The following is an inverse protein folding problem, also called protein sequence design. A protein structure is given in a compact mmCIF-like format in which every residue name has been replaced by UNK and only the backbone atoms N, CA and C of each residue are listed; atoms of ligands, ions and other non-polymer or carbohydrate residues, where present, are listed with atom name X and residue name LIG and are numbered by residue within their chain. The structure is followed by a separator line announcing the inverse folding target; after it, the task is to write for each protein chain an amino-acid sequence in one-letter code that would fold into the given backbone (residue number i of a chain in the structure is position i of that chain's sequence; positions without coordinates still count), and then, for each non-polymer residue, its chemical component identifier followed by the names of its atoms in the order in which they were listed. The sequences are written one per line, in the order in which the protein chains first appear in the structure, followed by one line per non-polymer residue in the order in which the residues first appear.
data_IF_261278881559
#
_entry.id   IF_261278881559
#
_cell.length_a   1.000
_cell.length_b   1.000
_cell.length_c   1.000
_cell.angle_alpha   90.00
_cell.angle_beta   90.00
_cell.angle_gamma   90.00
#
_symmetry.space_group_name_H-M   'P 1'
#
loop_
_entity.id
_entity.type
_entity.pdbx_description
1 polymer ?
#
# COMPACT_ATOMS: atom_id res chain seq x y z
N UNK A 1 2.39 -17.67 -51.69
CA UNK A 1 1.36 -16.70 -51.31
C UNK A 1 0.26 -17.00 -49.76
N UNK A 2 0.40 -18.57 -49.42
CA UNK A 2 -0.40 -18.39 -48.16
C UNK A 2 0.07 -18.08 -46.89
N UNK A 3 2.12 -18.04 -47.24
CA UNK A 3 2.74 -17.63 -45.80
C UNK A 3 2.62 -16.06 -45.51
N UNK A 4 1.91 -15.16 -45.86
CA UNK A 4 2.20 -14.01 -45.87
C UNK A 4 0.87 -13.70 -44.68
N UNK A 5 0.12 -14.39 -44.45
CA UNK A 5 -1.42 -14.32 -44.14
C UNK A 5 -1.41 -14.89 -42.61
N UNK A 6 -0.21 -16.23 -42.36
CA UNK A 6 -0.05 -16.38 -40.75
C UNK A 6 0.67 -15.09 -40.12
N UNK A 7 1.53 -14.42 -40.52
CA UNK A 7 2.43 -13.60 -40.17
C UNK A 7 1.59 -12.75 -39.49
N UNK A 8 0.88 -12.26 -40.22
CA UNK A 8 -0.03 -11.00 -40.21
C UNK A 8 -0.92 -11.23 -39.06
N UNK A 9 -1.58 -12.50 -38.68
CA UNK A 9 -2.69 -12.67 -37.81
C UNK A 9 -1.57 -12.82 -36.40
N UNK A 10 -0.68 -13.57 -36.03
CA UNK A 10 0.16 -13.61 -34.79
C UNK A 10 0.93 -12.22 -34.44
N UNK A 11 1.22 -11.04 -35.79
CA UNK A 11 1.84 -9.83 -35.48
C UNK A 11 0.52 -9.04 -34.98
N UNK A 12 -0.54 -9.49 -35.49
CA UNK A 12 -2.12 -8.39 -35.06
C UNK A 12 -2.26 -8.59 -33.74
N UNK A 13 -2.51 -10.00 -33.54
CA UNK A 13 -2.15 -11.24 -31.99
C UNK A 13 -1.10 -10.52 -31.23
N UNK A 14 -0.29 -9.65 -31.25
CA UNK A 14 0.88 -9.40 -30.08
C UNK A 14 0.60 -7.82 -30.78
N UNK A 15 0.19 -6.84 -31.59
CA UNK A 15 -0.18 -5.49 -31.20
C UNK A 15 -1.66 -5.56 -30.80
N UNK A 16 -2.41 -6.61 -30.88
CA UNK A 16 -3.56 -6.54 -29.48
C UNK A 16 -3.50 -6.87 -28.15
N UNK A 17 -2.32 -7.98 -28.06
CA UNK A 17 -1.66 -7.85 -27.03
C UNK A 17 -0.82 -6.62 -26.40
N UNK A 18 0.13 -6.14 -27.06
CA UNK A 18 0.49 -4.95 -26.95
C UNK A 18 -0.49 -3.61 -27.04
N UNK A 19 -0.99 -3.42 -27.68
CA UNK A 19 -2.23 -2.16 -27.46
C UNK A 19 -3.21 -2.58 -26.29
N UNK A 20 -3.00 -4.23 -25.36
CA UNK A 20 -3.96 -4.35 -24.17
C UNK A 20 -3.33 -4.02 -23.33
N UNK A 21 -2.15 -3.72 -23.27
CA UNK A 21 -1.21 -3.50 -22.56
C UNK A 21 -0.23 -2.37 -22.22
N UNK A 22 -0.83 -1.56 -23.31
CA UNK A 22 -0.56 -0.35 -23.57
C UNK A 22 -1.74 0.89 -23.32
N UNK A 23 -2.98 0.16 -23.58
CA UNK A 23 -4.55 0.17 -22.26
C UNK A 23 -4.67 0.00 -21.19
N UNK A 24 -3.69 -0.94 -20.52
CA UNK A 24 -3.06 -1.19 -19.26
C UNK A 24 -2.30 -0.20 -18.49
N UNK A 25 -1.67 0.57 -19.22
CA UNK A 25 -1.44 2.07 -19.01
C UNK A 25 -3.00 2.56 -18.71
N UNK A 26 -4.15 2.13 -18.10
CA UNK A 26 -5.26 2.63 -17.69
C UNK A 26 -4.81 4.31 -17.33
N UNK A 27 -5.43 5.48 -17.74
CA UNK A 27 -5.77 6.76 -16.87
C UNK A 27 -6.40 5.89 -15.67
N UNK A 28 -5.71 5.57 -14.58
CA UNK A 28 -6.04 4.99 -12.94
C UNK A 28 -6.82 6.17 -12.94
N UNK A 29 -8.30 6.08 -12.59
CA UNK A 29 -9.47 6.84 -12.46
C UNK A 29 -8.57 7.98 -11.25
N UNK A 30 -8.81 9.19 -11.62
CA UNK A 30 -7.18 10.22 -11.91
C UNK A 30 -6.89 10.73 -10.14
N UNK A 31 -8.24 10.18 -9.26
CA UNK A 31 -8.14 10.07 -7.64
C UNK A 31 -9.16 8.73 -7.35
N UNK A 32 -8.96 7.54 -7.68
CA UNK A 32 -9.74 7.10 -6.96
C UNK A 32 -9.20 6.35 -5.63
N UNK A 33 -10.25 5.30 -5.10
CA UNK A 33 -9.83 4.99 -3.55
C UNK A 33 -8.26 3.95 -4.11
N UNK A 34 -7.23 4.60 -3.58
CA UNK A 34 -6.34 3.52 -3.06
C UNK A 34 -5.79 2.93 -2.25
N UNK A 35 -5.86 1.52 -1.79
CA UNK A 35 -5.87 0.87 -1.39
C UNK A 35 -4.53 1.05 -0.01
N UNK A 36 -3.87 1.12 -0.73
CA UNK A 36 -2.58 1.30 -0.06
C UNK A 36 -2.14 2.78 1.11
N UNK A 37 -2.29 3.84 0.33
CA UNK A 37 -2.51 4.93 0.99
C UNK A 37 -3.72 6.03 1.03
N UNK A 38 -3.78 6.90 2.49
CA UNK A 38 -4.74 7.79 2.57
C UNK A 38 -4.61 9.04 2.15
N UNK A 39 -5.16 9.17 0.72
CA UNK A 39 -5.26 10.18 -0.34
C UNK A 39 -6.62 10.54 0.21
N UNK A 40 -7.60 9.72 0.75
CA UNK A 40 -8.87 10.68 0.73
C UNK A 40 -9.00 11.27 1.89
N UNK A 41 -8.47 11.24 2.72
CA UNK A 41 -8.48 12.20 3.96
C UNK A 41 -7.73 13.69 3.45
N UNK A 42 -6.71 13.56 2.19
CA UNK A 42 -6.24 14.75 1.90
C UNK A 42 -7.42 15.36 1.00
N UNK A 43 -8.34 14.77 0.13
CA UNK A 43 -9.21 15.38 -0.11
C UNK A 43 -10.51 15.96 0.08
N UNK A 44 -10.21 15.98 1.53
CA UNK A 44 -10.86 16.56 2.40
C UNK A 44 -11.42 17.86 2.52
N UNK A 45 -10.17 18.50 2.25
CA UNK A 45 -9.57 19.48 2.22
C UNK A 45 -9.58 20.39 0.34
N UNK A 46 -9.93 21.15 0.18
CA UNK A 46 -10.07 22.03 -1.14
C UNK A 46 -8.89 22.48 -1.15
N UNK A 47 -8.25 22.94 -0.46
CA UNK A 47 -6.92 23.70 -0.19
C UNK A 47 -5.78 23.45 0.83
N UNK A 48 -4.62 23.38 0.71
CA UNK A 48 -3.50 22.86 1.28
C UNK A 48 -2.60 24.66 1.03
N UNK A 49 -1.42 24.87 2.06
CA UNK A 49 -0.89 25.67 1.59
C UNK A 49 0.23 25.21 2.42
N UNK A 50 1.53 26.12 1.97
CA UNK A 50 2.88 26.45 2.78
C UNK A 50 3.94 27.29 2.52
N UNK A 51 4.35 28.10 3.25
CA UNK A 51 4.94 29.27 3.07
C UNK A 51 6.90 28.54 3.38
N UNK A 52 7.19 29.16 2.30
CA UNK A 52 8.34 28.63 2.06
C UNK A 52 9.54 30.14 2.51
N UNK A 53 10.28 29.50 3.86
CA UNK A 53 10.77 30.72 4.14
C UNK A 53 12.47 31.01 3.52
N UNK A 54 12.68 30.23 2.47
CA UNK A 54 13.71 30.33 1.91
C UNK A 54 13.81 31.03 0.79
N UNK A 55 13.73 32.49 -0.13
CA UNK A 55 13.76 33.24 -0.79
C UNK A 55 14.18 32.70 -1.96
N UNK A 56 15.35 31.67 -2.21
CA UNK A 56 16.50 31.27 -3.56
C UNK A 56 15.31 30.34 -4.27
N UNK A 57 14.28 30.07 -2.95
CA UNK A 57 13.36 28.55 -3.58
C UNK A 57 12.29 29.23 -4.30
N UNK A 58 11.91 30.33 -4.49
CA UNK A 58 11.07 31.37 -4.94
C UNK A 58 10.78 31.49 -6.27
N UNK A 59 10.19 31.49 -6.97
CA UNK A 59 9.67 30.85 -9.01
C UNK A 59 9.55 32.46 -9.24
N UNK A 60 10.88 32.83 -9.96
CA UNK A 60 11.36 34.58 -10.15
C UNK A 60 11.22 35.35 -9.09
N UNK A 61 11.59 34.97 -7.89
CA UNK A 61 12.01 35.42 -6.52
C UNK A 61 13.17 36.74 -6.74
N UNK A 62 13.07 37.67 -6.19
CA UNK A 62 14.35 37.82 -5.64
C UNK A 62 15.11 38.38 -4.60
N UNK A 63 16.01 38.31 -4.42
CA UNK A 63 16.62 38.00 -2.75
C UNK A 63 15.67 38.59 -1.68
N UNK A 64 15.27 38.24 -0.76
CA UNK A 64 14.35 38.59 0.27
C UNK A 64 12.83 38.14 -0.03
N UNK A 65 12.36 37.94 -0.93
CA UNK A 65 10.70 37.53 -1.49
C UNK A 65 10.76 36.02 -0.74
N UNK A 66 8.99 35.95 0.19
CA UNK A 66 8.87 34.88 1.27
C UNK A 66 7.55 34.49 -0.43
N UNK A 67 7.22 33.29 -0.44
CA UNK A 67 6.21 32.66 -1.60
C UNK A 67 5.47 31.69 -0.78
N UNK A 68 4.42 31.98 -0.78
CA UNK A 68 3.11 30.16 -0.18
C UNK A 68 2.97 29.83 -1.55
N UNK A 69 3.39 28.38 -1.66
CA UNK A 69 2.60 27.25 -2.40
C UNK A 69 1.10 27.13 -1.73
N UNK A 70 0.30 26.78 -2.72
CA UNK A 70 -0.82 26.52 -2.70
C UNK A 70 -1.73 25.70 -3.08
N UNK A 71 -1.67 24.41 -3.03
CA UNK A 71 -1.75 23.23 -3.80
C UNK A 71 -3.50 22.30 -3.61
N UNK A 72 -3.85 21.67 -4.42
CA UNK A 72 -5.60 21.40 -4.41
C UNK A 72 -4.85 19.48 -4.65
N UNK A 73 -5.34 18.65 -3.87
CA UNK A 73 -5.09 17.06 -4.06
C UNK A 73 -6.72 16.80 -4.42
N UNK A 74 -6.27 15.79 -5.65
CA UNK A 74 -7.51 15.39 -6.63
C UNK A 74 -8.66 16.61 -6.98
N UNK A 75 -8.15 17.55 -7.12
CA UNK A 75 -8.96 18.67 -8.06
C UNK A 75 -8.60 20.26 -8.17
N UNK A 76 -9.10 21.36 -8.85
CA UNK A 76 -8.45 22.18 -8.94
C UNK A 76 -8.44 22.85 -7.74
N UNK A 77 -7.68 24.15 -7.54
CA UNK A 77 -8.19 24.40 -6.55
C UNK A 77 -8.97 25.84 -6.40
N UNK A 78 -9.57 25.86 -5.17
CA UNK A 78 -10.74 27.07 -5.15
C UNK A 78 -10.81 28.12 -6.08
N UNK A 79 -12.00 28.24 -6.45
CA UNK A 79 -11.43 30.09 -7.30
C UNK A 79 -10.95 31.09 -6.25
N UNK A 80 -10.58 32.29 -6.91
CA UNK A 80 -9.59 33.32 -6.27
C UNK A 80 -8.69 33.10 -5.23
N UNK A 81 -8.51 31.65 -5.29
CA UNK A 81 -7.30 31.57 -4.59
C UNK A 81 -5.90 31.46 -5.45
N UNK A 82 -6.18 32.04 -6.60
CA UNK A 82 -4.75 32.20 -7.76
C UNK A 82 -5.30 32.57 -8.87
N UNK A 83 -5.09 33.93 -8.96
CA UNK A 83 -4.94 35.07 -9.94
C UNK A 83 -5.07 34.75 -11.58
N UNK A 84 -4.29 33.91 -11.96
CA UNK A 84 -4.02 33.34 -13.59
C UNK A 84 -4.86 32.58 -13.62
N UNK A 85 -5.63 32.00 -12.94
CA UNK A 85 -6.53 30.71 -12.70
C UNK A 85 -7.44 30.27 -14.34
N UNK A 86 -7.11 29.31 -14.88
CA UNK A 86 -7.98 28.52 -15.58
C UNK A 86 -8.68 27.83 -14.69
N UNK A 87 -9.91 27.04 -14.97
CA UNK A 87 -10.48 25.84 -14.27
C UNK A 87 -10.12 25.11 -13.84
N UNK A 88 -8.66 24.47 -14.42
CA UNK A 88 -8.10 23.22 -13.82
C UNK A 88 -7.03 23.74 -13.09
N UNK A 89 -6.51 24.45 -12.28
CA UNK A 89 -5.22 24.86 -11.95
C UNK A 89 -5.04 24.43 -10.39
N UNK A 90 -4.18 23.46 -10.36
CA UNK A 90 -4.42 22.73 -8.67
C UNK A 90 -3.28 22.62 -8.18
N UNK A 91 -1.88 23.50 -8.72
CA UNK A 91 -0.93 23.98 -7.60
C UNK A 91 -0.51 25.64 -8.39
N UNK A 92 -0.55 26.47 -7.47
CA UNK A 92 -0.23 28.10 -7.46
C UNK A 92 0.89 28.29 -6.56
N UNK A 93 2.22 29.12 -6.83
CA UNK A 93 2.48 29.71 -5.90
C UNK A 93 2.75 30.98 -6.03
N UNK A 94 2.31 32.00 -5.03
CA UNK A 94 1.84 33.10 -4.55
C UNK A 94 3.34 33.92 -3.82
N UNK A 95 4.15 34.97 -4.52
CA UNK A 95 5.24 35.74 -4.00
C UNK A 95 4.51 36.77 -2.94
N UNK A 96 4.89 36.94 -1.54
CA UNK A 96 4.13 38.12 -0.86
C UNK A 96 5.02 39.60 -0.71
N UNK A 97 6.01 39.33 -1.15
CA UNK A 97 6.37 41.01 -1.21
C UNK A 97 6.54 41.47 -2.38
N UNK A 98 6.74 41.18 -3.04
CA UNK A 98 6.12 41.46 -4.81
C UNK A 98 4.98 42.36 -5.08
N UNK A 99 4.59 42.81 -6.17
CA UNK A 99 3.77 43.88 -6.45
C UNK A 99 2.80 43.03 -6.98
N UNK A 100 1.32 43.73 -6.13
CA UNK A 100 0.19 42.53 -5.69
C UNK A 100 -0.47 42.23 -7.12
N UNK A 101 -0.14 40.67 -7.40
CA UNK A 101 -0.45 40.14 -8.74
C UNK A 101 0.26 38.72 -9.08
N UNK A 102 1.52 38.63 -8.48
CA UNK A 102 2.56 37.52 -8.88
C UNK A 102 2.13 36.62 -8.17
N UNK A 103 1.25 35.86 -8.97
CA UNK A 103 1.06 34.54 -8.63
C UNK A 103 1.10 33.82 -10.35
N UNK A 104 2.03 32.64 -9.56
CA UNK A 104 2.41 31.90 -10.84
C UNK A 104 1.46 30.23 -10.62
N UNK A 105 0.95 29.86 -11.82
CA UNK A 105 0.31 28.68 -12.05
C UNK A 105 1.54 27.76 -12.49
N UNK A 106 1.56 26.89 -11.59
CA UNK A 106 2.38 25.79 -12.13
C UNK A 106 2.67 24.04 -11.94
N UNK A 107 0.83 24.03 -12.41
CA UNK A 107 0.70 22.85 -12.78
C UNK A 107 -0.70 22.46 -12.91
N UNK A 108 -1.23 22.13 -13.62
CA UNK A 108 -2.46 21.72 -13.82
C UNK A 108 -2.55 19.39 -13.53
N UNK A 109 -3.35 19.17 -12.54
CA UNK A 109 -3.14 17.87 -11.78
C UNK A 109 -3.00 16.91 -12.38
N UNK A 110 -1.84 16.06 -12.83
CA UNK A 110 -1.89 14.99 -13.64
C UNK A 110 -1.17 13.47 -12.52
N UNK A 111 -2.12 12.99 -12.01
CA UNK A 111 -1.71 11.88 -10.75
C UNK A 111 -0.57 11.01 -11.41
N UNK A 112 0.29 10.72 -11.30
CA UNK A 112 0.96 9.46 -11.13
C UNK A 112 1.73 8.96 -10.05
N UNK A 113 0.82 7.74 -9.38
CA UNK A 113 1.29 7.14 -8.25
C UNK A 113 2.34 6.43 -8.63
N UNK A 114 3.30 6.87 -8.64
CA UNK A 114 4.92 6.27 -8.63
C UNK A 114 5.04 5.59 -7.57
N UNK A 115 5.16 4.69 -7.47
CA UNK A 115 5.90 3.76 -6.06
C UNK A 115 7.06 3.94 -5.60
N UNK A 116 7.66 5.29 -5.08
CA UNK A 116 8.89 5.34 -5.50
C UNK A 116 9.74 4.40 -4.96
N UNK A 117 10.78 3.68 -5.66
CA UNK A 117 11.53 2.84 -5.49
C UNK A 117 12.56 2.94 -4.07
N UNK A 118 12.06 2.22 -2.99
CA UNK A 118 12.31 2.03 -1.64
C UNK A 118 12.17 3.39 -0.62
N UNK A 119 11.44 4.63 -0.91
CA UNK A 119 10.97 5.31 -0.34
C UNK A 119 9.44 4.82 -0.03
N UNK A 120 9.33 4.97 1.67
CA UNK A 120 7.94 4.88 2.05
C UNK A 120 6.80 6.42 1.24
N UNK A 121 6.27 6.25 0.63
CA UNK A 121 5.39 7.17 0.36
C UNK A 121 4.92 6.82 -1.00
N UNK A 122 4.30 8.16 -1.27
CA UNK A 122 3.32 8.16 -3.12
C UNK A 122 3.84 10.09 -3.26
N UNK A 123 3.61 9.99 -4.61
CA UNK A 123 3.85 11.21 -4.99
C UNK A 123 3.05 12.02 -6.00
N UNK A 124 2.71 13.44 -6.27
CA UNK A 124 1.58 14.50 -7.19
C UNK A 124 2.58 15.11 -7.94
N UNK A 125 1.80 14.80 -9.18
CA UNK A 125 2.46 15.44 -10.52
C UNK A 125 1.86 16.60 -10.63
N UNK A 126 2.02 17.80 -11.31
CA UNK A 126 1.53 19.01 -11.72
C UNK A 126 2.26 19.29 -12.20
N UNK A 127 1.08 19.32 -13.96
CA UNK A 127 2.46 19.42 -15.53
C UNK A 127 1.00 20.74 -15.75
N UNK A 128 1.87 21.39 -17.05
CA UNK A 128 1.47 21.88 -18.15
C UNK A 128 1.42 23.83 -17.47
N UNK A 129 2.27 24.12 -16.03
CA UNK A 129 2.00 25.28 -15.57
C UNK A 129 2.02 26.56 -16.28
N UNK A 130 2.22 27.75 -15.93
CA UNK A 130 2.49 28.89 -16.46
C UNK A 130 4.32 28.95 -16.90
N UNK A 131 4.73 29.90 -17.62
CA UNK A 131 5.58 30.27 -17.56
C UNK A 131 6.63 30.97 -17.12
N UNK A 132 7.52 30.86 -16.48
CA UNK A 132 8.43 31.49 -15.52
C UNK A 132 9.80 31.80 -15.79
N UNK A 133 10.04 33.12 -15.88
CA UNK A 133 11.54 33.29 -16.48
C UNK A 133 11.88 32.83 -17.94
N UNK A 134 12.96 31.59 -18.07
CA UNK A 134 12.85 31.39 -19.14
C UNK A 134 12.74 29.55 -19.26
N UNK A 135 11.37 29.22 -17.79
CA UNK A 135 10.90 28.14 -18.35
C UNK A 135 9.32 28.78 -19.26
N UNK A 136 9.47 27.65 -20.27
CA UNK A 136 8.25 28.07 -21.34
C UNK A 136 6.94 27.26 -20.82
N UNK A 137 6.97 25.97 -20.04
CA UNK A 137 6.22 25.56 -18.87
C UNK A 137 6.91 24.98 -17.91
N UNK A 138 6.23 25.26 -16.65
CA UNK A 138 6.15 24.59 -15.50
C UNK A 138 5.90 23.54 -14.83
N UNK A 139 6.35 22.42 -14.13
CA UNK A 139 6.35 21.23 -13.87
C UNK A 139 6.56 20.98 -11.86
N UNK A 140 5.93 20.74 -11.16
CA UNK A 140 6.03 20.61 -9.70
C UNK A 140 5.37 18.92 -9.57
N UNK A 141 6.15 18.61 -8.42
CA UNK A 141 6.06 16.95 -7.84
C UNK A 141 6.14 17.25 -6.58
N UNK A 142 5.30 16.67 -5.84
CA UNK A 142 5.07 17.06 -4.58
C UNK A 142 4.96 15.41 -3.78
N UNK A 143 6.30 15.00 -2.95
CA UNK A 143 6.34 13.83 -2.42
C UNK A 143 5.65 13.54 -1.29
N UNK A 144 4.76 12.85 -0.75
CA UNK A 144 4.61 12.51 0.28
C UNK A 144 5.46 11.47 0.95
N UNK A 145 6.35 11.47 1.95
CA UNK A 145 6.61 10.55 2.19
C UNK A 145 6.09 10.42 3.78
N UNK A 146 6.26 8.94 4.60
CA UNK A 146 5.83 8.49 5.32
C UNK A 146 6.29 9.10 6.85
N UNK A 147 5.53 9.60 7.60
CA UNK A 147 5.90 9.97 8.68
C UNK A 147 4.81 10.21 10.25
N UNK A 148 4.60 8.87 10.72
CA UNK A 148 3.60 8.50 11.46
C UNK A 148 2.65 9.81 12.54
N UNK A 149 4.01 10.95 12.82
CA UNK A 149 3.62 12.05 13.88
C UNK A 149 2.80 12.84 13.21
N UNK A 150 3.10 13.42 11.17
CA UNK A 150 2.66 14.03 10.77
C UNK A 150 1.34 13.84 10.56
N UNK A 151 0.52 14.01 11.26
CA UNK A 151 -1.16 14.00 11.49
C UNK A 151 -1.09 15.27 10.52
N UNK A 152 -1.92 14.90 9.16
CA UNK A 152 -2.78 16.13 8.98
C UNK A 152 -4.13 16.75 9.45
N UNK A 153 -4.32 17.48 10.21
CA UNK A 153 -6.07 17.75 10.87
C UNK A 153 -6.26 18.62 9.09
N UNK A 154 -7.57 17.45 8.76
CA UNK A 154 -8.47 18.59 7.92
C UNK A 154 -9.26 19.90 7.97
N UNK A 155 -9.34 20.34 9.18
CA UNK A 155 -9.38 21.44 9.83
C UNK A 155 -7.95 22.77 9.39
N UNK A 156 -7.09 22.32 9.82
CA UNK A 156 -5.53 23.27 9.37
C UNK A 156 -4.91 22.70 7.87
N UNK A 157 -5.07 23.72 7.00
CA UNK A 157 -5.23 23.78 5.70
C UNK A 157 -3.08 24.11 5.42
N UNK A 158 -2.26 24.48 6.37
CA UNK A 158 -1.57 25.00 6.88
C UNK A 158 -0.59 23.58 6.93
N UNK A 159 0.26 23.64 6.06
CA UNK A 159 1.60 22.16 6.06
C UNK A 159 2.68 22.47 5.74
N UNK A 160 2.97 24.33 6.39
CA UNK A 160 4.58 24.28 6.47
C UNK A 160 5.37 23.92 7.49
N UNK A 161 4.71 23.50 8.41
CA UNK A 161 5.24 21.97 9.30
C UNK A 161 5.65 20.52 9.23
N UNK A 162 5.13 20.81 8.01
CA UNK A 162 5.53 19.41 7.69
C UNK A 162 6.32 19.45 6.20
N UNK A 163 6.97 20.36 5.69
CA UNK A 163 7.59 20.91 4.94
C UNK A 163 9.34 20.42 5.00
N UNK A 164 9.79 19.37 4.77
CA UNK A 164 11.14 18.70 4.79
C UNK A 164 12.10 19.63 3.37
N UNK A 165 11.38 19.93 2.39
CA UNK A 165 12.09 20.16 1.35
C UNK A 165 11.25 21.05 0.38
N UNK A 166 12.27 22.14 -0.04
CA UNK A 166 11.61 22.91 -1.29
C UNK A 166 12.73 23.03 -2.35
N UNK A 167 12.73 22.19 -3.66
CA UNK A 167 13.60 22.47 -4.46
C UNK A 167 13.65 23.18 -5.64
N UNK A 168 13.69 23.98 -5.77
CA UNK A 168 13.10 24.72 -7.02
C UNK A 168 14.83 24.67 -7.95
N UNK A 169 14.22 24.48 -9.00
CA UNK A 169 15.92 24.75 -10.09
C UNK A 169 16.59 23.24 -9.97
N UNK A 170 16.02 22.55 -10.53
CA UNK A 170 17.07 21.86 -11.17
C UNK A 170 17.29 22.41 -12.28
N UNK A 171 18.24 22.87 -12.68
CA UNK A 171 18.88 23.62 -14.01
C UNK A 171 18.70 23.27 -14.99
N UNK A 172 17.68 23.69 -16.02
CA UNK A 172 17.26 23.71 -17.19
C UNK A 172 15.74 22.70 -17.63
N UNK A 173 15.30 22.22 -16.04
CA UNK A 173 14.24 21.61 -16.24
C UNK A 173 13.03 21.91 -15.88
N UNK A 174 13.03 23.01 -15.74
CA UNK A 174 11.42 23.64 -14.84
C UNK A 174 10.80 23.32 -14.05
N UNK A 175 11.33 22.17 -12.83
CA UNK A 175 10.97 21.25 -11.95
C UNK A 175 11.08 22.00 -10.59
N UNK A 176 9.65 22.21 -10.00
CA UNK A 176 9.36 21.91 -8.78
C UNK A 176 9.28 20.93 -8.01
N UNK A 177 10.51 20.36 -7.12
CA UNK A 177 10.40 19.45 -6.03
C UNK A 177 9.50 19.76 -4.18
N UNK A 178 8.80 19.58 -4.07
CA UNK A 178 7.85 19.83 -2.80
C UNK A 178 8.20 18.29 -2.00
N UNK A 179 8.82 17.84 -0.91
CA UNK A 179 8.84 16.82 0.23
C UNK A 179 8.03 17.39 0.85
N UNK A 180 6.85 16.80 1.46
CA UNK A 180 5.81 16.55 2.69
C UNK A 180 5.73 15.51 3.45
N UNK A 181 6.14 15.45 4.81
CA UNK A 181 5.74 14.45 5.48
C UNK A 181 4.38 14.18 5.86
N UNK A 182 3.82 13.15 5.59
CA UNK A 182 1.96 12.72 6.16
C UNK A 182 1.91 11.39 6.44
N UNK A 183 1.09 10.99 7.52
CA UNK A 183 0.55 9.84 8.39
C UNK A 183 0.40 9.34 7.29
N UNK A 184 -0.86 9.55 6.72
CA UNK A 184 -1.71 8.65 5.70
C UNK A 184 -0.69 7.83 4.04
N UNK A 185 0.70 8.55 3.91
CA UNK A 185 1.47 8.45 3.26
C UNK A 185 2.12 6.89 3.94
N UNK A 186 2.23 6.47 4.69
CA UNK A 186 2.16 5.48 5.50
C UNK A 186 1.80 4.58 4.53
N UNK A 187 2.01 3.54 4.15
CA UNK A 187 1.26 1.95 3.60
C UNK A 187 0.56 1.51 5.09
N UNK A 188 -1.08 2.12 4.53
CA UNK A 188 -1.80 1.40 5.69
C UNK A 188 -1.49 -0.44 5.53
N UNK A 189 -1.58 -0.69 6.35
CA UNK A 189 -0.83 -2.00 6.30
C UNK A 189 -2.43 -2.94 6.28
N UNK A 190 -2.87 -3.10 4.99
CA UNK A 190 -3.54 -4.09 4.24
C UNK A 190 -3.09 -5.45 5.28
N UNK A 191 -3.78 -6.23 5.40
CA UNK A 191 -2.91 -7.61 6.21
C UNK A 191 -1.90 -7.99 5.55
N UNK A 192 -1.11 -8.24 5.55
CA UNK A 192 0.25 -8.34 4.72
C UNK A 192 0.57 -9.29 4.52
N UNK A 193 -0.37 -10.45 5.28
CA UNK A 193 -0.08 -11.92 5.35
C UNK A 193 -1.96 -12.59 5.75
N UNK A 194 -2.62 -12.52 4.69
CA UNK A 194 -3.77 -13.26 4.93
C UNK A 194 -3.75 -14.77 5.53
N UNK A 195 -2.27 -15.24 5.02
CA UNK A 195 -1.84 -16.76 5.38
C UNK A 195 -1.35 -17.10 6.90
N UNK A 196 -1.34 -15.76 7.43
CA UNK A 196 -0.56 -16.03 8.68
C UNK A 196 -1.77 -16.02 9.56
N UNK A 197 -2.73 -15.15 9.51
CA UNK A 197 -3.91 -14.85 9.78
C UNK A 197 -5.20 -16.16 9.72
N UNK A 198 -5.10 -17.20 9.41
CA UNK A 198 -6.22 -18.22 9.71
C UNK A 198 -5.52 -18.94 10.32
N UNK A 199 -7.08 -19.68 11.47
CA UNK A 199 -6.91 -20.95 12.42
C UNK A 199 -7.98 -21.50 11.69
N UNK A 200 -7.68 -22.96 11.49
CA UNK A 200 -8.59 -23.72 11.23
C UNK A 200 -9.77 -24.04 12.16
N UNK A 201 -10.95 -23.81 11.96
CA UNK A 201 -12.17 -24.36 12.60
C UNK A 201 -12.53 -22.68 13.47
N UNK A 202 -11.91 -21.44 13.07
CA UNK A 202 -12.35 -20.54 13.89
C UNK A 202 -12.67 -19.62 12.78
N UNK A 203 -13.68 -18.65 13.22
CA UNK A 203 -14.05 -17.72 12.32
C UNK A 203 -13.36 -16.13 12.57
N UNK A 204 -12.39 -16.00 12.73
CA UNK A 204 -11.09 -14.85 12.98
C UNK A 204 -11.10 -13.84 11.55
N UNK A 205 -12.13 -13.79 10.81
CA UNK A 205 -11.96 -13.08 9.42
C UNK A 205 -12.41 -11.70 10.13
N UNK A 206 -13.86 -11.99 10.60
CA UNK A 206 -14.45 -10.15 11.13
C UNK A 206 -12.93 -10.07 12.03
N UNK A 207 -12.11 -10.31 12.84
CA UNK A 207 -11.60 -9.62 13.58
C UNK A 207 -10.26 -8.54 12.97
N UNK A 208 -10.49 -9.21 11.59
CA UNK A 208 -9.49 -8.04 10.92
C UNK A 208 -9.84 -7.09 10.03
N UNK A 209 -11.59 -7.01 9.70
CA UNK A 209 -11.83 -5.94 9.26
C UNK A 209 -11.84 -4.85 9.60
N UNK A 210 -12.03 -4.62 10.79
CA UNK A 210 -11.71 -3.17 11.23
C UNK A 210 -10.48 -2.91 11.23
N UNK A 211 -10.03 -1.05 11.06
CA UNK A 211 -8.20 -1.01 11.48
C UNK A 211 -8.23 -1.53 12.86
N UNK A 212 -8.91 -1.28 13.78
CA UNK A 212 -8.41 -1.52 15.21
C UNK A 212 -10.00 -1.77 16.15
N UNK A 213 -10.06 -2.69 17.18
CA UNK A 213 -10.86 -2.81 18.20
C UNK A 213 -10.76 -2.15 19.31
N UNK A 214 -11.76 -1.38 19.84
CA UNK A 214 -11.36 -0.52 20.97
C UNK A 214 -11.99 -1.37 21.99
N UNK A 215 -11.93 -1.36 23.16
CA UNK A 215 -12.18 -1.93 24.58
C UNK A 215 -11.95 -0.80 25.90
N UNK A 216 -13.41 -0.44 26.49
CA UNK A 216 -13.15 0.36 27.48
C UNK A 216 -12.89 -0.86 29.11
N UNK A 217 -12.27 -0.30 29.91
CA UNK A 217 -12.23 -0.97 30.97
C UNK A 217 -11.81 -0.36 32.23
N UNK A 218 -12.29 -0.58 33.31
CA UNK A 218 -12.30 -0.33 34.58
C UNK A 218 -10.21 -0.12 34.61
N UNK A 219 -10.39 1.58 35.64
CA UNK A 219 -8.78 1.81 36.09
C UNK A 219 -8.53 0.81 36.79
N UNK A 220 -8.90 -0.09 37.39
CA UNK A 220 -8.07 -1.42 37.99
C UNK A 220 -7.30 -2.20 36.94
N UNK A 221 -7.74 -2.41 35.80
CA UNK A 221 -7.20 -3.41 35.05
C UNK A 221 -6.16 -2.18 33.79
N UNK A 222 -5.67 -1.10 34.01
CA UNK A 222 -5.30 -0.15 33.60
C UNK A 222 -3.72 -0.34 33.56
N UNK A 223 -2.77 0.14 32.74
CA UNK A 223 -1.48 -0.01 32.86
C UNK A 223 -1.17 1.65 33.52
N UNK A 224 -0.46 1.28 34.85
CA UNK A 224 0.01 2.43 35.38
C UNK A 224 -1.15 3.35 35.57
N UNK A 225 -2.67 3.43 36.02
CA UNK A 225 -3.22 3.97 36.07
C UNK A 225 -2.95 5.55 36.78
N UNK A 226 -3.50 6.77 36.18
CA UNK A 226 -2.91 7.66 36.91
C UNK A 226 -4.25 8.04 38.10
N UNK A 227 -4.14 8.77 39.33
CA UNK A 227 -4.26 9.48 40.47
C UNK A 227 -6.05 9.95 39.68
N UNK A 228 -7.44 9.61 39.73
CA UNK A 228 -7.97 9.80 39.23
C UNK A 228 -9.06 9.30 38.15
N UNK A 229 -7.93 8.70 37.86
CA UNK A 229 -8.98 7.94 36.40
C UNK A 229 -9.77 7.14 36.25
N UNK A 230 -11.32 7.19 35.71
CA UNK A 230 -12.33 6.05 35.70
C UNK A 230 -11.91 4.90 35.23
N UNK A 231 -11.38 4.90 33.71
CA UNK A 231 -10.97 3.49 33.22
C UNK A 231 -10.06 4.29 31.43
N UNK A 232 -9.54 3.03 31.62
CA UNK A 232 -9.00 3.68 30.36
C UNK A 232 -9.36 2.85 28.79
N UNK A 233 -9.31 3.00 27.76
CA UNK A 233 -9.34 2.28 26.78
C UNK A 233 -8.30 1.86 25.49
N UNK A 234 -8.10 0.30 25.34
CA UNK A 234 -7.52 -0.35 24.90
C UNK A 234 -7.97 -0.44 22.98
N UNK A 235 -6.54 -0.19 22.49
CA UNK A 235 -6.76 -0.53 20.85
C UNK A 235 -6.13 -2.11 20.70
N UNK A 236 -6.77 -3.07 19.90
CA UNK A 236 -6.23 -4.08 19.23
C UNK A 236 -6.57 -4.05 18.06
N UNK A 237 -5.55 -4.77 17.49
CA UNK A 237 -5.62 -5.28 15.81
C UNK A 237 -5.37 -6.29 15.55
N UNK A 238 -6.54 -6.96 15.09
CA UNK A 238 -6.14 -8.49 14.41
C UNK A 238 -4.78 -8.48 13.42
N UNK A 239 -3.75 -8.79 13.33
CA UNK A 239 -2.97 -9.19 12.36
C UNK A 239 -2.65 -8.28 11.10
N UNK A 240 -2.64 -7.36 11.63
CA UNK A 240 -1.72 -5.74 11.35
C UNK A 240 -1.63 -5.12 12.54
N UNK A 241 -0.95 -4.05 11.82
CA UNK A 241 -0.41 -2.98 13.27
C UNK A 241 -1.68 -2.19 12.57
N UNK A 242 -1.63 -0.98 14.03
CA UNK A 242 -2.84 -0.18 13.97
C UNK A 242 -2.50 0.95 13.58
N UNK A 243 -3.28 1.70 12.09
CA UNK A 243 -2.93 2.62 11.33
C UNK A 243 -2.68 3.68 11.82
N UNK A 244 -3.15 4.71 12.82
CA UNK A 244 -2.94 5.75 13.28
C UNK A 244 -3.13 5.80 14.44
N UNK A 245 -2.80 7.45 14.84
CA UNK A 245 -3.39 7.61 16.43
C UNK A 245 -1.83 7.82 17.24
N UNK A 246 -2.29 7.70 19.10
CA UNK A 246 -0.83 7.39 19.36
C UNK A 246 -0.71 5.54 19.75
N UNK A 247 -1.62 5.24 19.11
CA UNK A 247 -1.29 3.50 19.28
C UNK A 247 -0.79 3.13 18.05
N UNK A 248 0.04 4.25 17.17
CA UNK A 248 0.83 3.95 15.92
C UNK A 248 1.47 2.90 15.78
N UNK A 249 1.88 2.11 14.56
CA UNK A 249 2.57 0.40 14.72
C UNK A 249 2.82 -0.09 15.85
N UNK A 250 1.68 -0.59 16.70
CA UNK A 250 1.41 -1.16 17.61
C UNK A 250 -0.14 -2.40 17.18
N UNK A 251 0.11 -3.55 17.85
CA UNK A 251 -1.29 -4.51 17.38
C UNK A 251 -1.94 -4.79 18.59
N UNK A 252 -1.34 -4.17 19.95
CA UNK A 252 -2.17 -3.86 21.16
C UNK A 252 -1.42 -2.76 22.13
N UNK A 253 -2.57 -1.97 22.29
CA UNK A 253 -1.97 -0.69 22.95
C UNK A 253 -2.84 -0.13 24.01
N UNK A 254 -2.94 0.84 24.70
CA UNK A 254 -3.67 1.85 25.61
C UNK A 254 -3.64 2.82 25.11
N UNK A 255 -4.48 3.42 24.86
CA UNK A 255 -5.30 5.00 24.51
C UNK A 255 -5.05 5.67 25.41
N UNK A 256 -3.82 6.89 25.35
CA UNK A 256 -3.93 8.09 26.54
C UNK A 256 -2.67 8.80 26.02
N UNK A 257 -2.57 9.89 26.90
CA UNK A 257 -1.50 11.36 25.79
C UNK A 257 -0.47 10.72 25.39
N UNK A 258 0.05 10.00 25.61
CA UNK A 258 1.18 9.25 24.84
C UNK A 258 1.06 7.65 24.44
N UNK A 259 0.04 7.36 24.78
CA UNK A 259 -0.09 5.41 24.11
C UNK A 259 0.84 4.55 23.97
N UNK A 260 0.08 3.46 25.28
CA UNK A 260 1.34 2.82 25.87
C UNK A 260 1.19 1.50 25.05
N UNK A 261 2.26 1.05 23.85
CA UNK A 261 2.27 -0.26 23.33
C UNK A 261 2.66 -1.60 24.01
N UNK A 262 1.52 -2.76 24.15
CA UNK A 262 1.91 -3.83 24.44
C UNK A 262 2.25 -5.03 23.54
N UNK A 263 2.80 -4.18 21.96
CA UNK A 263 3.47 -5.43 21.48
C UNK A 263 2.84 -4.90 19.79
N UNK A 264 3.80 -5.40 18.93
CA UNK A 264 3.45 -4.79 17.49
C UNK A 264 3.47 -6.13 16.92
N UNK A 265 2.73 -6.30 15.85
CA UNK A 265 2.73 -7.13 14.77
C UNK A 265 4.01 -7.69 14.22
N UNK A 266 4.18 -8.93 14.36
CA UNK A 266 5.41 -9.27 13.86
C UNK A 266 4.96 -10.46 12.46
N UNK A 267 5.57 -10.34 11.38
CA UNK A 267 5.28 -12.04 10.71
C UNK A 267 5.74 -13.00 11.21
N UNK A 268 6.45 -13.58 12.21
CA UNK A 268 6.63 -14.44 12.88
C UNK A 268 5.83 -15.05 14.52
N UNK A 269 4.46 -13.90 14.43
CA UNK A 269 3.55 -13.97 15.79
C UNK A 269 3.21 -15.53 15.62
N UNK A 270 2.84 -16.42 16.49
CA UNK A 270 2.09 -17.58 16.02
C UNK A 270 1.09 -16.99 17.15
N UNK A 271 0.13 -17.46 16.43
CA UNK A 271 -1.93 -17.69 16.89
C UNK A 271 -1.69 -19.26 17.40
N UNK A 272 -1.82 -19.56 19.15
CA UNK A 272 -1.85 -20.95 19.25
C UNK A 272 -3.50 -21.49 19.57
N UNK A 273 -4.07 -22.28 19.03
CA UNK A 273 -5.46 -22.95 19.76
C UNK A 273 -4.76 -22.90 21.46
N UNK A 274 -6.07 -22.71 22.20
CA UNK A 274 -5.86 -23.16 23.61
C UNK A 274 -6.34 -24.64 24.08
N UNK A 275 -5.36 -24.80 25.14
CA UNK A 275 -5.37 -26.00 25.31
C UNK A 275 -6.51 -26.52 26.18
N UNK A 276 -7.00 -27.21 25.56
CA UNK A 276 -8.64 -27.58 25.79
C UNK A 276 -9.79 -27.17 25.29
N UNK A 277 -9.94 -26.69 24.13
CA UNK A 277 -10.83 -26.43 23.53
C UNK A 277 -11.71 -25.55 23.32
N UNK A 278 -11.63 -24.24 23.64
CA UNK A 278 -13.13 -23.25 23.76
C UNK A 278 -12.41 -22.34 23.67
N UNK A 279 -11.09 -21.99 22.89
CA UNK A 279 -10.73 -20.89 22.18
C UNK A 279 -9.56 -20.87 21.77
N UNK A 280 -8.56 -19.56 21.21
CA UNK A 280 -7.38 -19.29 20.71
C UNK A 280 -6.66 -18.11 21.54
N UNK A 281 -5.50 -18.24 21.82
CA UNK A 281 -4.07 -17.45 21.88
C UNK A 281 -3.34 -16.42 21.01
N UNK A 282 -3.54 -15.25 21.32
CA UNK A 282 -2.37 -14.35 20.52
C UNK A 282 -1.64 -13.53 21.14
N UNK A 283 -0.64 -13.84 20.87
CA UNK A 283 0.99 -12.79 21.89
C UNK A 283 1.46 -11.96 20.99
N UNK A 284 1.58 -10.76 21.15
CA UNK A 284 2.41 -9.82 20.58
C UNK A 284 3.26 -9.41 21.42
N UNK A 285 4.93 -9.15 20.52
CA UNK A 285 5.85 -9.26 21.71
C UNK A 285 6.84 -7.52 20.88
N UNK A 286 7.91 -7.00 21.79
CA UNK A 286 8.28 -5.78 21.23
C UNK A 286 7.78 -4.25 21.63
N UNK A 287 6.68 -4.64 22.32
CA UNK A 287 5.93 -3.40 22.77
C UNK A 287 6.72 -2.06 23.30
N UNK A 288 6.27 -1.40 24.30
CA UNK A 288 6.55 -0.05 24.53
C UNK A 288 8.00 -0.71 26.09
N UNK A 289 8.89 0.03 25.44
CA UNK A 289 10.28 -0.27 26.82
C UNK A 289 9.74 0.58 28.00
N UNK A 290 10.02 0.17 29.22
CA UNK A 290 9.82 0.86 30.31
C UNK A 290 10.85 0.23 31.62
N UNK A 291 11.62 1.36 32.61
CA UNK A 291 11.77 0.99 33.16
C UNK A 291 12.51 -0.61 33.70
N UNK A 292 11.00 -0.93 34.04
CA UNK A 292 10.93 -2.04 34.95
C UNK A 292 10.88 -3.21 33.46
N UNK A 293 10.81 -2.95 32.08
CA UNK A 293 10.73 -4.00 31.16
C UNK A 293 11.34 -3.33 30.46
N UNK A 294 13.05 -3.13 30.17
CA UNK A 294 13.67 -2.80 29.17
C UNK A 294 13.63 -3.44 27.60
N UNK A 295 13.45 -4.76 27.57
CA UNK A 295 13.36 -5.57 26.91
C UNK A 295 11.99 -5.42 25.59
N UNK A 296 11.09 -4.21 26.64
CA UNK A 296 9.51 -3.86 25.93
C UNK A 296 8.37 -4.68 26.64
N UNK A 297 7.23 -4.39 26.59
CA UNK A 297 5.79 -5.04 27.13
C UNK A 297 5.89 -5.53 25.85
N UNK A 298 5.37 -7.36 26.24
CA UNK A 298 4.12 -7.99 25.56
C UNK A 298 3.28 -8.09 25.98
N UNK A 299 2.56 -8.86 25.26
CA UNK A 299 0.41 -8.80 25.70
C UNK A 299 0.39 -10.18 25.20
N UNK A 300 -0.66 -11.18 25.76
CA UNK A 300 -0.98 -12.21 25.53
C UNK A 300 -2.51 -12.07 25.39
N UNK A 301 -3.00 -12.22 24.70
CA UNK A 301 -4.47 -12.29 24.37
C UNK A 301 -5.49 -13.23 24.15
N UNK A 302 -6.37 -13.52 25.06
CA UNK A 302 -6.69 -14.80 24.98
C UNK A 302 -8.03 -14.84 24.87
N UNK A 303 -8.57 -15.15 23.82
CA UNK A 303 -10.20 -15.13 23.31
C UNK A 303 -10.86 -16.84 23.59
N UNK A 304 -11.76 -16.60 24.53
CA UNK A 304 -12.74 -17.46 24.89
C UNK A 304 -14.23 -17.48 23.86
N UNK A 305 -14.40 -19.15 23.61
CA UNK A 305 -15.40 -18.77 22.97
C UNK A 305 -17.29 -18.16 24.08
N UNK A 306 -17.87 -17.67 23.31
CA UNK A 306 -18.88 -17.34 24.12
C UNK A 306 -19.97 -16.68 22.57
N UNK A 307 -20.77 -17.67 22.56
CA UNK A 307 -21.72 -17.40 20.89
C UNK A 307 -22.98 -16.46 21.54
N UNK A 308 -22.58 -16.00 22.73
CA UNK A 308 -23.55 -14.48 22.91
C UNK A 308 -22.87 -13.17 22.52
N UNK A 309 -21.50 -13.31 22.63
CA UNK A 309 -20.40 -12.15 22.46
C UNK A 309 -20.22 -11.91 20.73
N UNK A 310 -21.18 -10.78 21.04
CA UNK A 310 -21.20 -10.02 19.89
C UNK A 310 -21.12 -8.25 20.12
N UNK A 311 -19.71 -8.38 18.65
CA UNK A 311 -18.74 -7.09 18.48
C UNK A 311 -19.83 -6.52 17.43
N UNK A 312 -19.44 -5.28 17.32
CA UNK A 312 -19.86 -4.19 16.55
C UNK A 312 -18.73 -3.46 16.01
N UNK A 313 -19.06 -3.47 14.25
CA UNK A 313 -18.09 -2.11 13.84
C UNK A 313 -18.79 -1.44 13.18
N UNK A 314 -18.31 -0.38 12.91
CA UNK A 314 -18.63 0.52 12.63
C UNK A 314 -17.81 1.40 11.12
N UNK A 315 -18.31 0.94 10.14
CA UNK A 315 -17.77 1.24 8.40
C UNK A 315 -17.10 2.74 8.66
N UNK A 316 -18.06 3.94 9.28
CA UNK A 316 -17.44 5.07 8.70
C UNK A 316 -16.23 5.67 9.37
N UNK A 317 -15.56 4.93 10.48
CA UNK A 317 -14.71 5.38 11.08
C UNK A 317 -13.82 4.25 11.22
N UNK A 318 -14.39 2.82 10.59
CA UNK A 318 -13.27 2.34 10.82
C UNK A 318 -12.97 1.29 11.78
N UNK A 319 -13.74 1.57 12.66
CA UNK A 319 -13.31 1.22 14.42
C UNK A 319 -14.40 0.24 14.93
N UNK A 320 -14.11 -1.03 15.19
CA UNK A 320 -15.17 -2.05 16.22
C UNK A 320 -15.10 -1.52 17.35
N UNK A 321 -15.87 -2.35 18.09
CA UNK A 321 -16.40 -1.93 19.86
C UNK A 321 -16.56 -3.26 20.33
N UNK A 322 -15.97 -3.51 21.34
CA UNK A 322 -15.66 -4.55 22.05
C UNK A 322 -16.59 -4.25 23.24
N UNK A 323 -17.52 -5.03 23.35
CA UNK A 323 -18.95 -4.42 24.67
C UNK A 323 -18.80 -6.09 25.89
N UNK A 324 -18.35 -6.76 25.40
CA UNK A 324 -18.17 -8.06 26.29
C UNK A 324 -16.84 -8.20 26.94
N UNK A 325 -15.79 -7.56 27.63
CA UNK A 325 -14.68 -7.42 28.12
C UNK A 325 -14.77 -8.39 29.80
N UNK A 326 -13.43 -8.96 29.40
CA UNK A 326 -13.54 -9.93 31.17
C UNK A 326 -13.14 -9.37 31.91
N UNK A 327 -11.51 -9.26 31.71
CA UNK A 327 -10.59 -9.04 32.65
C UNK A 327 -9.15 -8.68 32.07
N UNK A 328 -8.51 -7.75 32.30
CA UNK A 328 -7.25 -7.67 32.10
C UNK A 328 -6.11 -8.00 33.53
N UNK A 329 -5.33 -8.70 33.03
CA UNK A 329 -4.81 -8.79 34.22
C UNK A 329 -3.12 -8.69 33.67
N UNK A 330 -2.78 -7.60 33.95
CA UNK A 330 -0.69 -7.22 33.95
C UNK A 330 -0.48 -8.37 35.26
N UNK A 331 0.44 -9.10 34.08
CA UNK A 331 1.26 -10.14 35.25
C UNK A 331 2.77 -9.01 35.14
N UNK A 332 3.18 -8.48 35.89
CA UNK A 332 3.89 -7.12 36.03
C UNK A 332 5.12 -7.70 36.58
N UNK A 333 5.11 -9.12 37.17
CA UNK A 333 6.89 -10.17 37.28
C UNK A 333 7.37 -10.57 36.17
N UNK A 334 6.55 -10.65 34.56
CA UNK A 334 7.61 -11.06 33.33
C UNK A 334 6.94 -10.08 31.94
N UNK A 335 6.83 -8.39 32.91
CA UNK A 335 6.70 -7.63 31.61
C UNK A 335 5.37 -7.69 30.65
N UNK A 336 4.58 -9.10 30.89
CA UNK A 336 3.09 -9.55 30.23
C UNK A 336 2.31 -8.98 30.84
N UNK A 337 1.12 -8.55 29.63
CA UNK A 337 -0.06 -8.11 29.71
C UNK A 337 -1.26 -9.21 29.11
N UNK A 338 -2.08 -10.02 29.96
CA UNK A 338 -2.48 -11.12 29.86
C UNK A 338 -4.16 -10.02 29.53
N UNK A 339 -4.82 -10.54 28.70
CA UNK A 339 -6.37 -9.58 28.31
C UNK A 339 -7.14 -10.68 28.03
N UNK A 340 -8.58 -11.16 28.44
CA UNK A 340 -9.03 -11.94 27.78
C UNK A 340 -10.14 -11.36 27.49
N UNK A 341 -11.06 -11.71 26.40
CA UNK A 341 -11.97 -11.73 25.50
C UNK A 341 -12.98 -12.47 25.50
N UNK A 342 -14.12 -12.18 25.32
CA UNK A 342 -15.22 -13.17 25.28
C UNK A 342 -15.36 -13.00 23.38
N UNK A 343 -15.45 -14.20 22.80
CA UNK A 343 -15.72 -13.87 21.43
C UNK A 343 -16.48 -14.94 20.57
N UNK A 344 -17.69 -14.56 20.04
CA UNK A 344 -18.21 -15.62 18.94
C UNK A 344 -17.22 -16.57 18.02
N UNK A 345 -16.60 -15.84 17.11
CA UNK A 345 -15.80 -16.55 16.20
C UNK A 345 -14.93 -17.43 16.59
N UNK A 346 -14.37 -17.28 18.44
CA UNK A 346 -13.81 -18.26 19.19
C UNK A 346 -14.21 -19.06 19.26
N UNK A 347 -15.24 -19.60 19.03
CA UNK A 347 -16.63 -20.80 19.43
C UNK A 347 -15.94 -21.96 17.72
N UNK A 348 -14.57 -22.94 18.29
CA UNK A 348 -14.47 -23.94 17.25
C UNK A 348 -15.81 -24.26 16.59
N UNK A 349 -16.51 -24.46 15.25
CA UNK A 349 -17.65 -24.31 14.78
C UNK A 349 -18.16 -25.81 14.88
N UNK A 350 -17.25 -26.54 15.25
CA UNK A 350 -17.92 -28.04 15.56
C UNK A 350 -17.58 -28.82 14.56
N UNK A 351 -16.10 -28.79 13.43
CA UNK A 351 -15.18 -29.42 12.38
C UNK A 351 -14.84 -30.40 13.43
N UNK A 352 -15.87 -31.49 13.32
CA UNK A 352 -15.31 -33.38 13.57
C UNK A 352 -14.13 -33.25 13.34
N UNK A 353 -13.57 -33.69 14.60
CA UNK A 353 -12.09 -34.40 14.65
C UNK A 353 -11.47 -34.56 12.55
N UNK A 354 -10.13 -34.40 12.28
CA UNK A 354 -9.52 -34.02 11.31
C UNK A 354 -9.30 -35.91 11.18
N UNK A 355 -10.30 -35.94 10.35
CA UNK A 355 -10.17 -37.69 9.46
C UNK A 355 -9.03 -36.50 8.21
N UNK A 356 -7.88 -36.92 8.64
CA UNK A 356 -7.02 -37.05 7.93
C UNK A 356 -7.57 -36.30 6.35
N UNK A 357 -7.82 -35.66 5.79
CA UNK A 357 -7.95 -35.04 4.28
C UNK A 357 -6.86 -34.53 3.72
N UNK A 358 -6.04 -35.30 2.31
CA UNK A 358 -5.36 -34.35 2.41
C UNK A 358 -5.36 -33.24 1.99
N UNK A 359 -4.07 -32.36 2.49
CA UNK A 359 -4.07 -30.95 2.42
C UNK A 359 -4.85 -30.52 0.71
N UNK A 360 -6.62 -30.09 1.01
CA UNK A 360 -6.26 -28.82 -0.19
C UNK A 360 -6.11 -28.14 0.03
N UNK A 361 -5.06 -28.15 -1.50
CA UNK A 361 -4.61 -27.32 -1.74
C UNK A 361 -5.82 -26.12 -2.19
N UNK A 362 -6.11 -24.74 -2.26
CA UNK A 362 -6.57 -23.60 -2.38
C UNK A 362 -7.33 -24.00 -3.75
N UNK A 363 -8.86 -24.36 -4.48
CA UNK A 363 -9.30 -25.03 -5.46
C UNK A 363 -8.08 -23.87 -6.29
N UNK A 364 -7.61 -24.00 -7.50
CA UNK A 364 -7.01 -23.22 -7.98
C UNK A 364 -7.71 -22.22 -8.64
N UNK A 365 -7.75 -20.74 -9.02
CA UNK A 365 -8.45 -20.04 -9.21
C UNK A 365 -9.10 -20.86 -10.47
N UNK A 366 -10.38 -21.16 -10.74
CA UNK A 366 -11.07 -21.47 -12.03
C UNK A 366 -10.45 -20.97 -13.20
N UNK A 367 -10.89 -19.85 -13.53
CA UNK A 367 -10.15 -18.92 -14.10
C UNK A 367 -8.87 -18.84 -14.53
N UNK A 368 -7.86 -19.37 -13.99
CA UNK A 368 -6.66 -19.64 -14.59
C UNK A 368 -6.64 -21.00 -15.23
N UNK A 369 -7.03 -21.80 -14.53
CA UNK A 369 -7.13 -23.66 -15.29
C UNK A 369 -8.05 -22.93 -16.70
N UNK A 370 -8.75 -22.75 -16.79
CA UNK A 370 -9.56 -22.24 -17.91
C UNK A 370 -8.61 -21.91 -18.79
N UNK A 371 -7.90 -21.13 -18.70
CA UNK A 371 -7.25 -19.69 -19.35
C UNK A 371 -5.72 -20.54 -19.95
N UNK A 372 -5.16 -21.43 -19.04
CA UNK A 372 -4.14 -22.76 -19.38
C UNK A 372 -4.63 -23.47 -20.33
N UNK A 373 -5.85 -24.32 -20.18
CA UNK A 373 -6.50 -24.73 -21.27
C UNK A 373 -6.70 -24.45 -22.34
N UNK A 374 -7.24 -23.36 -22.70
CA UNK A 374 -7.47 -22.75 -24.08
C UNK A 374 -6.15 -22.28 -24.21
N UNK A 375 -5.20 -21.76 -23.69
CA UNK A 375 -3.67 -21.32 -24.46
C UNK A 375 -3.38 -23.06 -25.06
N UNK A 376 -3.20 -24.37 -24.34
CA UNK A 376 -2.67 -25.17 -24.31
C UNK A 376 -3.75 -25.99 -25.85
N UNK A 377 -4.94 -25.76 -25.62
CA UNK A 377 -5.57 -25.91 -26.90
C UNK A 377 -5.18 -25.31 -28.07
N UNK A 378 -5.19 -24.60 -28.21
CA UNK A 378 -4.49 -23.20 -29.39
C UNK A 378 -3.38 -23.56 -29.39
N UNK A 379 -2.71 -24.04 -28.86
CA UNK A 379 -0.49 -24.60 -28.82
C UNK A 379 -0.73 -25.67 -29.82
N UNK A 380 -1.96 -26.80 -29.73
CA UNK A 380 -1.74 -28.04 -29.71
C UNK A 380 -2.02 -28.39 -30.88
N UNK A 381 -3.58 -27.08 -31.32
CA UNK A 381 -3.99 -27.09 -32.75
C UNK A 381 -3.41 -26.85 -33.78
N UNK A 382 -2.07 -25.58 -33.26
CA UNK A 382 -1.61 -24.86 -34.65
C UNK A 382 -0.23 -26.35 -34.35
N UNK A 383 0.10 -26.61 -33.83
CA UNK A 383 1.29 -27.89 -33.92
C UNK A 383 0.99 -29.02 -34.60
N UNK A 384 -0.54 -29.25 -34.49
CA UNK A 384 -0.56 -30.04 -35.29
C UNK A 384 -1.27 -30.15 -36.46
N UNK A 385 -1.67 -28.70 -37.11
CA UNK A 385 -2.25 -28.47 -38.38
C UNK A 385 -0.47 -28.04 -39.07
N UNK A 386 0.47 -26.98 -38.10
CA UNK A 386 1.56 -27.02 -39.05
C UNK A 386 2.15 -28.62 -39.37
N UNK A 387 2.27 -29.72 -38.04
CA UNK A 387 2.68 -30.33 -39.24
C UNK A 387 2.40 -31.21 -40.23
N UNK A 388 0.80 -31.37 -40.11
CA UNK A 388 0.21 -32.08 -41.45
C UNK A 388 0.55 -31.12 -42.85
N UNK A 389 0.57 -29.58 -42.15
CA UNK A 389 0.87 -28.83 -43.56
C UNK A 389 2.77 -29.38 -44.42
N UNK A 390 3.29 -29.44 -43.09
CA UNK A 390 4.77 -29.27 -43.78
C UNK A 390 4.89 -30.66 -43.93
N UNK A 391 4.35 -31.64 -43.68
CA UNK A 391 3.99 -33.36 -44.27
C UNK A 391 3.78 -33.35 -45.46
N UNK A 392 3.22 -32.79 -46.04
CA UNK A 392 2.38 -32.53 -47.49
C UNK A 392 3.14 -31.52 -48.00
N UNK A 393 3.95 -30.98 -47.51
CA UNK A 393 5.29 -30.13 -48.26
C UNK A 393 6.73 -31.37 -48.53
N UNK A 394 6.32 -32.27 -47.99
CA UNK A 394 7.63 -33.52 -48.15
C UNK A 394 8.66 -33.07 -47.40
N UNK A 395 8.43 -32.06 -45.76
CA UNK A 395 9.27 -32.16 -44.89
C UNK A 395 9.33 -33.19 -44.03
N UNK A 396 10.72 -33.43 -43.28
CA UNK A 396 10.91 -35.18 -42.63
C UNK A 396 11.78 -34.39 -41.21
N UNK A 397 11.86 -34.66 -40.41
CA UNK A 397 12.77 -34.49 -39.33
C UNK A 397 11.83 -33.16 -38.87
N UNK A 398 13.13 -32.45 -37.65
CA UNK A 398 12.81 -31.27 -36.79
C UNK A 398 11.91 -30.21 -37.95
N UNK A 399 12.27 -29.94 -39.44
CA UNK A 399 11.43 -29.16 -40.03
C UNK A 399 9.82 -29.84 -40.17
N UNK A 400 9.54 -30.84 -39.51
CA UNK A 400 7.98 -30.64 -39.25
C UNK A 400 7.35 -29.98 -38.54
N UNK A 401 8.08 -29.31 -37.91
CA UNK A 401 7.45 -28.31 -36.52
C UNK A 401 7.37 -27.48 -37.03
N UNK A 402 6.46 -26.39 -36.66
CA UNK A 402 6.03 -25.05 -37.51
C UNK A 402 6.57 -24.52 -36.39
N UNK A 403 7.86 -23.19 -37.04
CA UNK A 403 8.49 -22.35 -36.18
C UNK A 403 9.81 -22.83 -35.67
N UNK A 404 10.50 -23.93 -35.82
CA UNK A 404 11.08 -25.06 -34.36
C UNK A 404 11.83 -24.07 -33.76
N UNK A 405 12.55 -23.22 -34.39
CA UNK A 405 13.13 -21.89 -33.77
C UNK A 405 12.75 -21.55 -32.83
N UNK A 406 11.83 -20.69 -33.07
CA UNK A 406 10.64 -20.37 -32.29
C UNK A 406 10.43 -21.29 -30.67
N UNK A 407 10.02 -22.87 -30.94
CA UNK A 407 9.68 -23.34 -29.80
C UNK A 407 10.67 -23.58 -28.85
N UNK A 408 12.29 -23.97 -29.79
CA UNK A 408 13.83 -24.01 -28.86
C UNK A 408 13.65 -22.91 -28.18
N UNK A 409 13.86 -21.54 -28.63
CA UNK A 409 13.89 -20.41 -27.80
C UNK A 409 12.83 -20.11 -26.74
N UNK A 410 11.69 -20.43 -26.62
CA UNK A 410 10.76 -20.84 -25.45
C UNK A 410 11.15 -21.12 -24.43
N UNK A 411 11.59 -21.57 -24.30
CA UNK A 411 12.29 -22.67 -23.04
C UNK A 411 13.22 -21.63 -22.19
N UNK A 412 14.28 -20.89 -23.42
CA UNK A 412 15.04 -20.21 -22.86
C UNK A 412 14.78 -19.02 -22.16
N UNK A 413 13.94 -18.14 -22.86
CA UNK A 413 12.70 -17.13 -22.25
C UNK A 413 11.71 -17.58 -21.26
N UNK A 414 11.37 -19.10 -20.63
CA UNK A 414 10.78 -18.91 -19.73
C UNK A 414 12.15 -19.35 -18.32
N UNK A 415 13.19 -19.49 -18.78
CA UNK A 415 13.90 -19.54 -17.88
C UNK A 415 14.71 -18.17 -17.37
N UNK A 416 14.93 -17.91 -18.65
CA UNK A 416 15.04 -15.93 -18.57
C UNK A 416 14.03 -15.16 -17.84
N UNK A 417 12.93 -15.56 -18.25
CA UNK A 417 11.71 -14.94 -16.87
C UNK A 417 11.49 -15.44 -15.57
N UNK A 418 12.11 -16.53 -15.65
CA UNK A 418 12.01 -17.41 -13.98
C UNK A 418 13.05 -16.44 -13.09
N UNK A 419 14.16 -16.37 -13.90
CA UNK A 419 15.61 -15.77 -13.47
C UNK A 419 15.67 -13.81 -12.81
N UNK A 420 14.86 -13.19 -13.77
CA UNK A 420 14.50 -12.07 -13.73
C UNK A 420 13.14 -12.31 -12.06
N UNK A 421 12.34 -12.92 -12.34
CA UNK A 421 11.64 -13.50 -11.35
C UNK A 421 12.02 -13.53 -10.17
N UNK A 422 12.84 -14.10 -9.88
CA UNK A 422 13.91 -14.59 -8.77
C UNK A 422 14.73 -13.41 -8.40
N UNK A 423 15.42 -13.13 -9.32
CA UNK A 423 16.13 -11.93 -9.09
C UNK A 423 15.36 -10.38 -8.57
N UNK A 424 14.20 -9.92 -8.93
CA UNK A 424 13.53 -9.00 -8.56
C UNK A 424 12.84 -9.23 -7.07
N UNK A 425 12.73 -10.43 -7.16
CA UNK A 425 11.81 -11.28 -5.61
C UNK A 425 12.70 -11.15 -4.59
N UNK A 426 13.69 -11.71 -4.73
CA UNK A 426 14.98 -12.04 -3.84
C UNK A 426 15.64 -10.57 -3.37
N UNK A 427 15.50 -9.19 -4.37
CA UNK A 427 16.37 -7.94 -4.62
C UNK A 427 17.58 -8.56 -4.66
N UNK A 428 18.20 -9.82 -5.04
CA UNK A 428 19.54 -10.40 -5.18
C UNK A 428 20.22 -9.23 -6.84
N UNK A 429 20.56 -8.12 -6.08
CA UNK A 429 21.39 -7.76 -7.33
C UNK A 429 20.86 -6.74 -8.25
N UNK A 430 20.46 -5.47 -8.16
CA UNK A 430 20.80 -4.86 -9.60
C UNK A 430 22.21 -4.07 -9.60
N UNK A 431 23.07 -4.55 -9.41
CA UNK A 431 24.22 -3.70 -9.11
C UNK A 431 25.18 -4.10 -10.00
N UNK A 432 24.59 -4.02 -11.45
CA UNK A 432 25.90 -4.78 -12.99
C UNK A 432 25.72 -4.07 -13.88
N UNK A 433 26.22 -3.73 -14.68
CA UNK A 433 24.89 -3.07 -16.16
C UNK A 433 25.27 -4.12 -16.99
N UNK A 434 24.59 -4.99 -17.90
CA UNK A 434 24.27 -5.95 -18.65
C UNK A 434 25.59 -5.45 -19.35
N UNK A 435 26.14 -6.94 -19.68
CA UNK A 435 26.84 -7.04 -20.66
C UNK A 435 26.05 -7.50 -21.57
N UNK A 436 26.53 -7.09 -22.79
CA UNK A 436 25.61 -7.87 -24.38
C UNK A 436 26.10 -9.09 -24.39
N UNK A 437 25.35 -10.18 -23.93
CA UNK A 437 25.42 -11.64 -24.56
C UNK A 437 26.02 -11.96 -26.17
N UNK A 438 26.70 -12.40 -26.37
CA UNK A 438 26.96 -12.28 -27.37
C UNK A 438 26.60 -13.69 -27.88
N UNK A 439 25.34 -14.19 -28.99
CA UNK A 439 24.90 -15.33 -29.45
C UNK A 439 25.70 -15.48 -30.51
N UNK A 440 27.25 -16.31 -30.65
CA UNK A 440 27.21 -17.26 -31.80
C UNK A 440 26.61 -17.92 -32.07
N UNK A 441 26.33 -18.09 -33.54
CA UNK A 441 25.08 -19.12 -34.36
C UNK A 441 25.72 -20.05 -34.46
N UNK A 442 24.25 -21.05 -33.82
CA UNK A 442 24.39 -22.61 -34.16
C UNK A 442 24.07 -23.35 -35.64
#
# INVERSE_FOLDING_TARGET
MFLHKGIAGMVFLILLISLSLEKASAQVEICGEHDVYDVASLKKQPLWYSTISDPTQCAGGSSGDHCTVKFSVCGPLPPDTCSSTSDSTAFCQVITNSVPGSEHDTGKQTLIINEANGTLGFQFIYQNGSAVGNCNQTETVVLFQCDPAAQWDAYDPDVTRFLTGFLADISDECLYLMTLKYSGACIAQKPIYPQLCQLDGYDIEKLSEPDAWTATVPVKDCYNPSIGQGSCSFLFSFCKEIPHGQCYNSAFCQSGSNGVSFGKFDKDQKIFENDGGDGFTITYGHGTNTTDCPDGLFSTLVFTCNKDANWTFDPDINLGNITQFITAEPTFKDCEYIVRFNYSGACNGGSLSPTLAPSGSSPPSIVGWILIGIFFGVVALYISVGVLVQAIRGKKGKELIPNHELWGAIFLYVVGGCQVTIDFVTCYKFKSPMKEVKYDAL
#
